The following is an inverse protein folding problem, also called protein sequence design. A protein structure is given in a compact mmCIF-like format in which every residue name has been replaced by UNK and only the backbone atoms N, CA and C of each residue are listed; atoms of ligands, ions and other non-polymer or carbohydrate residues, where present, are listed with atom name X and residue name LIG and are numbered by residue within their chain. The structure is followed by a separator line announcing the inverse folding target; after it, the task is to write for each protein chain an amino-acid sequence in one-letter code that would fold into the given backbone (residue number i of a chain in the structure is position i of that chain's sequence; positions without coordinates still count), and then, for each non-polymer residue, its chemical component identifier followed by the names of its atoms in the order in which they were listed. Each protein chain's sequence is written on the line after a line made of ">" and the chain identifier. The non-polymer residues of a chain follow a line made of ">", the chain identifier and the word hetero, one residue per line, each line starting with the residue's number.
data_IF_448249167258
#
_entry.id   IF_448249167258
#
_cell.length_a   1.000
_cell.length_b   1.000
_cell.length_c   1.000
_cell.angle_alpha   90.00
_cell.angle_beta   90.00
_cell.angle_gamma   90.00
#
_symmetry.space_group_name_H-M   'P 1'
#
loop_
_entity.id
_entity.type
_entity.pdbx_description
1 polymer ?
#
# COMPACT_ATOMS: atom_id res chain seq x y z
N UNK A 1 -8.80 3.89 3.32
CA UNK A 1 -7.10 3.87 4.41
C UNK A 1 -6.80 2.72 5.26
N UNK A 2 -7.80 2.35 6.00
CA UNK A 2 -7.34 0.99 6.67
C UNK A 2 -6.94 -0.34 6.14
N UNK A 3 -6.77 -0.85 4.77
CA UNK A 3 -6.61 -1.56 4.38
C UNK A 3 -5.22 -1.06 3.99
N UNK A 4 -5.29 0.30 3.07
CA UNK A 4 -3.88 0.60 2.65
C UNK A 4 -2.68 0.54 4.53
N UNK A 5 -3.24 1.55 5.22
CA UNK A 5 -2.78 1.29 6.56
C UNK A 5 -1.56 -0.27 6.65
N UNK A 6 -2.73 -0.89 6.79
CA UNK A 6 -2.05 -2.37 7.10
C UNK A 6 -1.32 -2.98 6.65
N UNK A 7 -1.35 -2.54 5.04
CA UNK A 7 -0.52 -3.28 4.53
C UNK A 7 0.94 -2.63 4.17
N UNK A 8 0.98 -1.20 4.48
CA UNK A 8 2.18 -0.52 4.02
C UNK A 8 2.66 -0.21 5.29
N UNK A 9 2.36 -0.63 6.47
CA UNK A 9 2.64 -0.85 7.58
C UNK A 9 3.37 -2.00 8.30
N UNK A 10 2.67 -3.41 7.63
CA UNK A 10 3.13 -5.18 7.49
C UNK A 10 4.57 -4.41 6.78
N UNK A 11 4.40 -4.02 5.56
CA UNK A 11 5.85 -3.54 4.80
C UNK A 11 6.78 -2.50 5.09
N UNK A 12 6.65 -1.63 5.28
CA UNK A 12 7.30 -0.61 5.96
C UNK A 12 7.65 -0.83 7.07
N UNK A 13 8.53 -1.18 7.82
CA UNK A 13 9.33 -1.06 9.37
C UNK A 13 9.12 0.40 9.41
N UNK A 14 8.43 0.46 11.01
CA UNK A 14 8.11 1.65 11.73
C UNK A 14 7.68 2.81 10.67
N UNK A 15 6.93 2.73 9.94
CA UNK A 15 6.05 3.44 9.11
C UNK A 15 4.66 4.11 9.70
N UNK A 16 4.13 3.30 10.81
CA UNK A 16 2.97 3.70 11.57
C UNK A 16 3.73 4.09 13.19
N UNK A 17 4.32 4.98 13.16
CA UNK A 17 5.10 5.02 14.61
C UNK A 17 4.18 6.03 15.20
N UNK A 18 2.67 6.12 15.25
CA UNK A 18 2.16 7.29 15.59
C UNK A 18 1.43 8.93 15.21
N UNK A 19 1.96 9.20 14.15
CA UNK A 19 1.69 10.30 13.07
C UNK A 19 0.40 10.69 13.03
N UNK A 20 -0.35 11.62 13.39
CA UNK A 20 -1.45 11.65 12.60
C UNK A 20 -1.52 12.10 11.15
N UNK A 21 -2.92 11.33 10.75
CA UNK A 21 -3.26 10.94 9.51
C UNK A 21 -3.12 12.47 9.03
N UNK A 22 -3.50 13.62 9.37
CA UNK A 22 -3.59 14.86 8.47
C UNK A 22 -2.40 15.88 8.57
N UNK A 23 -0.95 15.41 9.36
CA UNK A 23 -0.26 15.55 9.43
C UNK A 23 0.70 15.75 8.06
N UNK A 24 1.14 17.01 7.24
CA UNK A 24 1.88 17.21 6.07
C UNK A 24 3.15 16.12 6.17
N UNK A 25 3.13 15.59 4.89
CA UNK A 25 4.51 15.18 4.59
C UNK A 25 5.57 15.49 4.03
N UNK A 26 6.25 15.38 4.62
CA UNK A 26 7.45 16.14 3.47
C UNK A 26 8.15 14.90 2.38
N UNK A 27 8.98 16.39 1.39
CA UNK A 27 9.73 15.63 0.23
C UNK A 27 10.52 14.78 0.94
N UNK A 28 11.68 14.37 1.53
CA UNK A 28 12.26 13.64 2.04
C UNK A 28 11.31 12.10 2.66
N UNK A 29 10.92 12.46 3.44
CA UNK A 29 10.02 11.05 3.97
C UNK A 29 9.01 10.67 3.04
N UNK A 30 8.46 11.12 2.16
CA UNK A 30 7.88 10.99 0.86
C UNK A 30 9.01 9.99 -0.04
N UNK A 31 9.71 10.22 -0.33
CA UNK A 31 10.38 10.27 -1.61
C UNK A 31 11.61 8.68 -0.44
N UNK A 32 11.72 8.63 0.43
CA UNK A 32 12.48 7.46 1.30
C UNK A 32 11.49 6.18 1.58
N UNK A 33 9.78 6.97 2.16
CA UNK A 33 9.07 5.32 1.87
C UNK A 33 8.80 4.77 0.14
N UNK A 34 8.75 5.61 -0.39
CA UNK A 34 8.44 5.24 -2.15
C UNK A 34 9.98 3.87 -2.32
N UNK A 35 11.39 4.98 -2.11
CA UNK A 35 12.66 4.32 -2.58
C UNK A 35 12.58 2.63 -1.53
N UNK A 36 12.11 2.59 -0.19
CA UNK A 36 12.30 1.61 0.58
C UNK A 36 11.21 0.78 0.13
N UNK A 37 9.75 0.91 -0.42
CA UNK A 37 8.81 -0.09 -0.94
C UNK A 37 8.96 -0.06 -2.02
N UNK A 38 9.82 0.49 -3.01
CA UNK A 38 9.85 -0.21 -4.19
C UNK A 38 11.12 -0.70 -4.32
N UNK A 39 11.86 -0.98 -2.78
CA UNK A 39 13.51 -1.86 -3.25
C UNK A 39 14.37 -1.51 -4.05
N UNK A 40 14.38 -0.65 -4.07
CA UNK A 40 15.58 0.71 -5.36
C UNK A 40 16.28 0.52 -4.23
N UNK A 41 17.62 -0.46 -4.85
CA UNK A 41 18.84 -0.44 -4.51
C UNK A 41 19.42 0.55 -3.72
N UNK A 42 19.73 0.48 -2.45
CA UNK A 42 20.76 1.33 -2.03
C UNK A 42 22.31 1.36 -2.74
N UNK A 43 22.69 2.49 -2.83
CA UNK A 43 24.34 2.80 -3.15
C UNK A 43 24.33 3.84 -1.95
N UNK A 44 25.49 3.70 -1.09
CA UNK A 44 25.37 4.28 0.06
C UNK A 44 26.16 5.98 -0.79
N UNK A 45 25.19 6.92 -0.49
CA UNK A 45 25.41 8.45 -1.14
C UNK A 45 26.76 9.41 -0.62
N UNK A 46 27.97 9.29 -0.97
CA UNK A 46 28.39 9.86 -1.12
C UNK A 46 28.64 11.46 -1.40
N UNK A 47 27.69 11.81 -1.89
CA UNK A 47 27.23 12.99 -2.02
C UNK A 47 25.52 12.53 -2.74
N UNK A 48 24.49 13.26 -2.27
CA UNK A 48 22.82 13.41 -2.50
C UNK A 48 22.81 14.72 -3.93
N UNK A 49 24.09 14.96 -4.43
CA UNK A 49 23.53 15.58 -5.32
C UNK A 49 23.14 17.49 -5.17
N UNK A 50 22.60 17.91 -3.67
CA UNK A 50 22.12 18.62 -3.32
C UNK A 50 22.83 19.03 -2.39
N UNK A 51 22.99 20.61 -1.96
CA UNK A 51 23.92 21.52 -1.23
C UNK A 51 23.02 21.54 0.09
N UNK A 52 21.83 21.28 0.62
CA UNK A 52 21.18 21.17 1.87
C UNK A 52 20.88 20.08 1.63
N UNK A 53 21.54 18.87 1.50
CA UNK A 53 21.16 17.25 2.05
C UNK A 53 22.44 16.66 2.42
N UNK A 54 23.01 16.89 3.54
CA UNK A 54 24.22 16.09 3.98
C UNK A 54 24.29 14.70 3.64
N UNK A 55 25.15 13.91 3.47
CA UNK A 55 25.68 12.56 3.40
C UNK A 55 25.23 11.52 4.64
N UNK A 56 24.75 12.32 5.82
CA UNK A 56 24.40 11.55 6.48
C UNK A 56 22.91 11.58 7.01
N UNK A 57 22.58 12.21 6.42
CA UNK A 57 20.95 12.56 6.33
C UNK A 57 20.23 11.06 6.49
N UNK A 58 19.24 11.26 7.12
CA UNK A 58 18.50 9.77 7.09
C UNK A 58 18.08 9.06 5.79
N UNK A 59 17.21 9.94 5.06
CA UNK A 59 16.94 9.63 3.69
C UNK A 59 17.98 10.24 2.34
N UNK A 60 19.36 10.59 2.51
CA UNK A 60 20.32 10.72 1.72
C UNK A 60 20.23 9.61 0.37
N UNK A 61 20.02 8.16 0.75
CA UNK A 61 20.44 7.51 -0.18
C UNK A 61 19.21 7.04 -0.99
N UNK A 62 18.20 7.84 -0.62
CA UNK A 62 16.63 7.45 -0.76
C UNK A 62 16.73 8.95 -1.94
N UNK A 63 17.20 9.95 -1.57
CA UNK A 63 17.29 11.20 -2.38
C UNK A 63 18.26 11.51 -3.52
N UNK A 64 19.54 10.43 -3.34
CA UNK A 64 20.39 10.63 -3.74
C UNK A 64 19.46 9.14 -5.58
N UNK A 65 18.88 8.19 -4.82
CA UNK A 65 18.31 7.21 -6.07
C UNK A 65 17.43 7.56 -6.67
N UNK A 66 16.40 8.88 -6.01
CA UNK A 66 15.38 9.54 -6.23
C UNK A 66 16.22 10.38 -7.41
N UNK A 67 17.18 10.85 -7.47
CA UNK A 67 17.80 11.88 -8.39
C UNK A 67 18.25 11.29 -9.48
N UNK A 68 19.04 9.79 -9.70
CA UNK A 68 19.28 9.33 -10.43
C UNK A 68 18.56 8.17 -11.74
N UNK A 69 17.15 7.88 -10.86
CA UNK A 69 16.11 7.65 -11.49
C UNK A 69 15.17 8.50 -12.06
N UNK A 70 15.58 9.69 -12.05
CA UNK A 70 14.63 10.87 -12.61
C UNK A 70 13.86 11.12 -11.96
N UNK A 71 13.42 10.83 -10.35
CA UNK A 71 12.00 10.96 -9.45
C UNK A 71 12.03 12.27 -9.45
N UNK A 72 13.24 12.79 -9.03
CA UNK A 72 13.43 14.53 -8.55
C UNK A 72 14.26 15.30 -9.78
N UNK A 73 14.07 16.33 -9.48
CA UNK A 73 14.77 17.29 -10.76
C UNK A 73 15.88 17.60 -9.85
N UNK A 74 17.12 17.31 -10.82
CA UNK A 74 18.38 18.25 -10.62
C UNK A 74 17.98 19.61 -10.13
N UNK A 75 18.95 20.40 -9.10
CA UNK A 75 18.71 21.75 -8.60
C UNK A 75 19.84 21.72 -7.79
N UNK A 76 20.19 23.15 -7.13
CA UNK A 76 20.84 23.34 -6.12
C UNK A 76 20.78 22.57 -4.33
N UNK A 77 19.16 22.60 -4.42
CA UNK A 77 18.36 22.21 -3.12
C UNK A 77 17.66 21.60 -3.44
N UNK A 78 17.33 20.50 -2.58
CA UNK A 78 16.30 19.87 -2.41
C UNK A 78 14.93 20.23 -1.59
N UNK A 79 15.62 20.82 -0.58
CA UNK A 79 14.30 21.30 0.49
C UNK A 79 13.75 19.84 1.50
N UNK A 80 15.02 18.98 2.01
CA UNK A 80 13.94 17.89 2.37
C UNK A 80 12.73 17.76 3.68
N UNK A 81 13.10 19.09 4.05
CA UNK A 81 12.07 18.84 5.19
C UNK A 81 10.59 20.06 5.12
N UNK A 82 11.02 20.29 3.53
CA UNK A 82 9.07 21.44 3.02
C UNK A 82 8.18 20.14 3.15
N UNK A 83 7.14 20.06 3.09
CA UNK A 83 6.06 19.63 2.67
C UNK A 83 6.21 19.36 0.96
N UNK A 84 5.50 18.19 0.55
CA UNK A 84 5.57 17.82 -0.77
C UNK A 84 3.77 18.41 -1.15
N UNK A 85 4.32 19.00 -2.60
CA UNK A 85 3.14 18.93 -2.98
C UNK A 85 2.05 17.58 -3.60
N UNK A 86 1.12 17.25 -3.62
CA UNK A 86 0.21 16.61 -5.03
C UNK A 86 0.86 16.20 -5.78
N UNK A 87 1.20 17.19 -6.87
CA UNK A 87 1.95 16.89 -7.70
C UNK A 87 3.33 16.43 -7.59
N UNK A 88 4.38 16.94 -7.41
CA UNK A 88 5.31 16.59 -6.80
C UNK A 88 5.34 15.23 -6.31
N UNK A 89 4.46 14.57 -5.42
CA UNK A 89 4.59 13.16 -5.40
C UNK A 89 3.63 12.29 -6.41
N UNK A 90 2.95 12.59 -7.24
CA UNK A 90 2.72 11.97 -8.37
C UNK A 90 3.64 11.99 -9.39
N UNK A 91 4.66 12.83 -9.83
CA UNK A 91 5.79 13.10 -10.31
C UNK A 91 6.54 11.27 -9.99
N UNK A 92 6.80 11.57 -8.52
CA UNK A 92 7.78 10.47 -7.67
C UNK A 92 7.35 9.03 -7.98
N UNK A 93 5.73 9.23 -7.61
CA UNK A 93 5.13 7.84 -7.72
C UNK A 93 4.99 7.26 -9.41
N UNK A 94 5.21 7.85 -10.14
CA UNK A 94 4.37 7.86 -11.74
C UNK A 94 6.26 7.31 -12.31
N UNK A 95 7.16 7.80 -12.03
CA UNK A 95 8.77 7.57 -12.21
C UNK A 95 9.05 6.35 -11.24
N UNK A 96 8.76 6.09 -10.00
CA UNK A 96 8.94 5.03 -9.28
C UNK A 96 8.41 3.49 -10.11
N UNK A 97 7.12 3.60 -10.61
CA UNK A 97 6.34 2.93 -11.46
C UNK A 97 6.62 2.62 -12.74
N UNK A 98 7.59 2.79 -12.97
CA UNK A 98 8.00 3.37 -14.56
C UNK A 98 6.84 3.66 -15.91
N UNK A 99 5.68 4.37 -15.14
CA UNK A 99 5.11 5.03 -15.96
C UNK A 99 5.26 6.06 -16.89
N UNK A 100 6.27 6.44 -16.95
CA UNK A 100 6.95 7.92 -17.43
C UNK A 100 6.35 8.12 -18.51
N UNK A 101 6.97 6.66 -19.17
CA UNK A 101 6.52 7.28 -20.75
C UNK A 101 5.42 7.63 -21.03
N UNK A 102 4.15 6.95 -20.03
CA UNK A 102 2.81 7.17 -20.16
C UNK A 102 2.99 8.86 -20.04
N UNK A 103 3.12 9.30 -18.77
CA UNK A 103 2.96 10.89 -18.14
C UNK A 103 3.97 11.87 -19.29
N UNK A 104 4.49 11.15 -19.95
CA UNK A 104 5.39 12.21 -21.58
C UNK A 104 4.76 12.31 -22.68
N UNK A 105 4.16 11.03 -22.90
CA UNK A 105 3.58 10.97 -24.19
C UNK A 105 2.10 11.50 -24.25
N UNK A 106 1.45 11.72 -22.49
CA UNK A 106 0.06 12.61 -21.89
C UNK A 106 0.06 14.15 -21.71
N UNK A 107 1.42 14.65 -22.23
CA UNK A 107 1.78 16.19 -22.33
C UNK A 107 2.82 16.61 -21.33
N UNK A 108 3.67 15.63 -20.07
CA UNK A 108 4.71 15.92 -19.59
C UNK A 108 4.30 16.62 -18.35
N UNK A 109 5.26 17.03 -18.14
CA UNK A 109 4.74 18.37 -16.59
C UNK A 109 3.71 19.56 -16.25
N UNK A 110 2.70 19.51 -15.84
CA UNK A 110 2.28 19.06 -14.70
C UNK A 110 1.17 17.68 -15.18
N UNK A 111 0.38 18.38 -15.96
CA UNK A 111 -0.79 17.31 -16.75
C UNK A 111 -0.55 15.62 -16.82
N UNK A 112 0.69 16.06 -17.94
CA UNK A 112 0.76 14.51 -18.03
C UNK A 112 1.25 13.29 -16.79
N UNK A 113 1.70 14.07 -16.30
CA UNK A 113 1.90 12.96 -15.01
C UNK A 113 0.39 12.54 -13.57
N UNK A 114 -0.48 13.62 -14.11
CA UNK A 114 -1.91 13.74 -13.64
C UNK A 114 -2.55 12.43 -14.50
N UNK A 115 -2.82 12.99 -15.94
CA UNK A 115 -3.23 12.12 -16.21
C UNK A 115 -2.76 10.50 -16.50
N UNK A 116 -1.09 10.18 -16.20
CA UNK A 116 -0.51 9.15 -16.05
C UNK A 116 -1.17 8.39 -14.82
N UNK A 117 -0.86 9.26 -13.74
CA UNK A 117 -0.89 8.36 -12.41
C UNK A 117 -3.11 7.87 -12.46
N UNK A 118 -3.83 8.91 -12.70
CA UNK A 118 -5.22 8.51 -13.12
C UNK A 118 -5.23 7.35 -13.68
N UNK A 119 -4.64 7.41 -14.73
CA UNK A 119 -5.24 6.15 -16.03
C UNK A 119 -4.63 4.45 -15.28
N UNK A 120 -3.62 4.64 -14.64
CA UNK A 120 -3.05 3.72 -14.31
C UNK A 120 -3.38 3.51 -12.11
N UNK A 121 -4.36 4.46 -11.93
CA UNK A 121 -5.14 4.34 -10.89
C UNK A 121 -4.17 4.38 -9.45
N UNK A 122 -3.39 5.36 -9.99
CA UNK A 122 -2.28 5.70 -8.40
C UNK A 122 -2.67 6.33 -7.56
N UNK A 123 -3.76 7.49 -8.44
CA UNK A 123 -4.84 8.49 -7.41
C UNK A 123 -5.75 7.97 -6.75
N UNK A 124 -6.28 7.02 -7.12
CA UNK A 124 -7.76 6.35 -6.11
C UNK A 124 -7.96 6.73 -5.10
N UNK A 125 -8.80 7.23 -4.82
CA UNK A 125 -9.42 7.74 -3.32
C UNK A 125 -9.05 8.92 -2.35
N UNK A 126 -7.75 9.57 -3.67
CA UNK A 126 -7.41 10.90 -3.23
C UNK A 126 -8.00 12.15 -4.29
N UNK A 127 -8.06 12.60 -3.42
CA UNK A 127 -9.30 14.03 -3.41
C UNK A 127 -8.21 15.24 -3.37
N UNK A 128 -7.22 16.07 -4.15
CA UNK A 128 -6.55 17.33 -4.16
C UNK A 128 -6.21 17.61 -5.39
N UNK A 129 -5.63 19.39 -5.69
CA UNK A 129 -5.36 19.45 -6.24
C UNK A 129 -4.17 19.63 -6.60
N UNK A 130 -3.37 19.73 -7.89
CA UNK A 130 -1.96 20.09 -7.65
C UNK A 130 -0.96 20.58 -7.13
N UNK A 131 -1.11 21.77 -6.72
CA UNK A 131 -0.53 22.35 -5.28
C UNK A 131 -0.50 22.37 -4.03
N UNK A 132 -1.70 21.29 -3.33
CA UNK A 132 -2.02 20.84 -1.93
C UNK A 132 -1.07 20.00 -1.72
N UNK A 133 -0.80 19.95 -0.25
CA UNK A 133 0.32 19.32 0.15
C UNK A 133 -0.51 18.14 0.60
N UNK A 134 0.52 16.91 0.44
CA UNK A 134 0.35 15.73 0.82
C UNK A 134 -0.32 15.64 2.40
N UNK A 135 -1.24 14.65 2.79
CA UNK A 135 -1.36 14.43 4.32
C UNK A 135 -0.67 13.28 4.37
N UNK A 136 -0.22 12.22 5.59
CA UNK A 136 -0.03 11.13 5.99
C UNK A 136 -1.15 10.47 5.63
N UNK A 137 -2.38 10.75 5.09
CA UNK A 137 -3.45 10.05 5.03
C UNK A 137 -3.14 9.78 3.19
N UNK A 138 -2.98 10.11 2.47
CA UNK A 138 -3.14 10.79 1.55
C UNK A 138 -1.50 9.65 0.89
N UNK A 139 -0.17 10.31 1.40
CA UNK A 139 1.26 9.34 1.14
C UNK A 139 0.82 7.98 1.40
N UNK A 140 -0.43 7.18 2.59
CA UNK A 140 -0.64 6.19 2.64
C UNK A 140 -1.29 5.21 1.78
N UNK A 141 -2.29 5.90 1.41
CA UNK A 141 -3.32 5.19 0.21
C UNK A 141 -2.53 5.03 -0.83
N UNK A 142 -1.67 7.10 -1.46
CA UNK A 142 -0.45 6.92 -2.93
C UNK A 142 -0.11 5.51 -3.13
N UNK A 143 0.38 5.24 -1.71
CA UNK A 143 1.50 4.32 -1.64
C UNK A 143 0.89 2.46 -1.90
N UNK A 144 0.16 2.63 -1.06
CA UNK A 144 -1.19 1.05 -1.66
C UNK A 144 -1.58 0.95 -2.85
N UNK A 145 -1.26 2.11 -3.39
CA UNK A 145 -2.56 2.33 -4.97
C UNK A 145 -1.26 1.99 -6.10
N UNK A 146 0.09 2.61 -5.07
CA UNK A 146 1.45 2.54 -6.49
C UNK A 146 1.88 0.80 -6.06
N UNK A 147 1.34 0.02 -4.61
CA UNK A 147 1.44 -1.31 -4.85
C UNK A 147 0.21 -2.16 -5.89
N UNK A 148 -0.67 -1.51 -5.59
CA UNK A 148 -1.56 -2.30 -6.57
C UNK A 148 -1.81 -2.37 -7.89
N UNK A 149 -1.05 -1.26 -8.70
CA UNK A 149 -1.14 -0.88 -10.00
C UNK A 149 -0.10 -1.88 -11.09
N UNK A 150 -0.49 -2.19 -12.39
CA UNK A 150 0.57 -2.98 -13.16
C UNK A 150 2.02 -3.07 -12.87
N UNK A 151 2.71 -4.07 -12.43
CA UNK A 151 3.99 -4.15 -12.74
C UNK A 151 4.44 -3.79 -13.81
N UNK A 152 5.59 -3.06 -14.19
CA UNK A 152 6.33 -2.81 -15.80
C UNK A 152 7.50 -3.15 -15.25
N UNK A 153 7.99 -4.13 -16.02
CA UNK A 153 9.40 -4.25 -16.60
C UNK A 153 9.93 -3.25 -17.95
N UNK A 154 11.26 -3.49 -17.76
CA UNK A 154 11.95 -3.30 -19.31
C UNK A 154 12.73 -4.35 -19.75
N UNK A 155 12.76 -4.46 -20.79
CA UNK A 155 13.55 -4.89 -21.39
C UNK A 155 14.42 -4.58 -22.64
N UNK A 156 15.45 -4.75 -23.16
CA UNK A 156 16.09 -4.49 -24.25
C UNK A 156 16.06 -5.60 -25.62
N UNK A 157 15.58 -4.57 -26.28
CA UNK A 157 15.51 -5.40 -27.61
C UNK A 157 15.61 -4.29 -29.01
N UNK A 158 16.25 -4.77 -29.59
CA UNK A 158 17.56 -3.81 -30.61
C UNK A 158 17.47 -3.06 -30.31
N UNK A 159 18.10 -2.64 -28.96
CA UNK A 159 19.24 -1.25 -28.68
C UNK A 159 18.13 -0.83 -28.44
N UNK A 160 16.67 -0.95 -27.86
CA UNK A 160 16.07 0.44 -27.49
C UNK A 160 15.59 -0.64 -25.92
N UNK A 161 15.42 0.32 -24.94
CA UNK A 161 14.71 -0.12 -23.90
C UNK A 161 12.89 -0.10 -24.39
N UNK A 162 12.56 -1.55 -23.95
CA UNK A 162 10.88 -1.55 -24.07
C UNK A 162 10.23 -2.03 -22.73
N UNK A 163 8.67 -1.03 -22.63
CA UNK A 163 8.50 -1.00 -20.96
C UNK A 163 7.44 -2.30 -21.43
N UNK A 164 6.88 -3.05 -20.74
CA UNK A 164 5.60 -4.23 -20.56
C UNK A 164 5.58 -4.43 -19.36
N UNK A 165 4.03 -4.53 -19.11
CA UNK A 165 3.01 -5.07 -18.01
C UNK A 165 3.27 -6.71 -18.21
N UNK A 166 3.84 -6.56 -16.55
CA UNK A 166 4.06 -8.59 -16.59
C UNK A 166 2.74 -9.11 -16.58
N UNK A 167 1.88 -8.04 -16.48
CA UNK A 167 0.07 -9.05 -16.36
C UNK A 167 0.02 -9.36 -14.17
N UNK A 168 0.91 -8.97 -13.43
CA UNK A 168 0.51 -8.95 -12.04
C UNK A 168 0.72 -7.34 -11.59
N UNK A 169 0.14 -7.09 -10.10
CA UNK A 169 1.00 -6.02 -9.55
C UNK A 169 2.17 -6.15 -8.86
N UNK A 170 2.51 -4.55 -8.71
CA UNK A 170 3.55 -4.44 -7.71
C UNK A 170 3.55 -5.51 -6.16
N UNK A 171 2.42 -5.53 -5.29
CA UNK A 171 2.75 -6.46 -4.45
C UNK A 171 2.80 -7.80 -4.73
N UNK A 172 2.35 -8.27 -6.01
CA UNK A 172 3.15 -9.72 -6.19
C UNK A 172 4.47 -9.50 -6.65
N UNK A 173 4.96 -8.95 -7.44
CA UNK A 173 6.41 -8.53 -8.01
C UNK A 173 6.97 -8.34 -7.46
N UNK A 174 6.71 -7.80 -6.14
CA UNK A 174 8.09 -7.18 -5.07
C UNK A 174 8.12 -7.91 -4.23
N UNK A 175 7.02 -8.63 -3.43
CA UNK A 175 6.81 -9.25 -2.05
C UNK A 175 6.11 -10.44 -2.03
N UNK A 176 5.51 -10.79 -2.93
CA UNK A 176 4.98 -12.50 -3.14
C UNK A 176 3.45 -12.43 -2.42
N UNK A 177 3.07 -10.92 -2.21
CA UNK A 177 1.66 -10.78 -1.73
C UNK A 177 0.75 -11.29 -2.14
N UNK A 178 -0.40 -11.66 -1.69
CA UNK A 178 -1.42 -12.24 -2.79
C UNK A 178 -2.58 -11.91 -1.96
N UNK A 179 -3.97 -11.27 -2.76
CA UNK A 179 -4.88 -10.92 -1.63
C UNK A 179 -5.98 -12.11 -1.63
N UNK A 180 -6.40 -12.61 -0.31
CA UNK A 180 -6.97 -13.84 0.11
C UNK A 180 -8.87 -12.65 0.81
N UNK A 181 -9.79 -12.94 0.68
CA UNK A 181 -11.20 -12.64 0.86
C UNK A 181 -12.15 -13.78 1.32
N UNK A 182 -12.46 -13.66 2.09
CA UNK A 182 -13.59 -14.49 2.98
C UNK A 182 -13.59 -13.56 4.38
N UNK A 183 -14.46 -14.59 4.90
CA UNK A 183 -15.35 -14.58 5.95
C UNK A 183 -14.45 -15.08 7.18
N UNK A 184 -14.05 -14.11 8.21
CA UNK A 184 -12.94 -14.74 9.64
C UNK A 184 -14.24 -15.74 10.11
N UNK A 185 -13.86 -17.58 10.31
CA UNK A 185 -14.61 -18.07 11.28
C UNK A 185 -13.74 -18.02 12.65
N UNK A 186 -13.02 -18.30 12.91
CA UNK A 186 -11.94 -18.39 13.62
C UNK A 186 -10.95 -17.38 13.90
N UNK A 187 -10.01 -17.35 15.36
CA UNK A 187 -8.93 -16.72 15.73
C UNK A 187 -8.43 -17.82 16.81
N UNK A 188 -6.96 -17.22 17.47
CA UNK A 188 -6.40 -18.02 18.84
C UNK A 188 -7.31 -18.41 19.70
N UNK A 189 -8.06 -16.89 19.94
CA UNK A 189 -8.97 -17.03 20.95
C UNK A 189 -10.27 -17.53 21.00
N UNK A 190 -10.38 -18.06 19.62
CA UNK A 190 -11.83 -19.22 19.66
C UNK A 190 -11.33 -19.98 19.00
N UNK A 191 -10.65 -20.24 18.57
CA UNK A 191 -10.30 -21.58 18.06
C UNK A 191 -10.23 -22.98 19.35
N UNK A 192 -10.90 -23.78 18.83
CA UNK A 192 -10.53 -24.75 19.93
C UNK A 192 -9.77 -26.22 18.89
N UNK A 193 -9.22 -26.02 17.66
CA UNK A 193 -7.98 -26.87 17.04
C UNK A 193 -6.78 -26.14 16.96
N UNK A 194 -6.50 -25.32 18.01
CA UNK A 194 -5.32 -24.51 17.50
C UNK A 194 -4.20 -24.96 17.89
N UNK A 195 -3.14 -25.33 16.99
CA UNK A 195 -2.05 -26.37 16.96
C UNK A 195 -0.84 -25.03 16.65
N UNK A 196 -0.62 -24.97 17.26
CA UNK A 196 0.62 -23.54 17.65
C UNK A 196 1.64 -24.20 16.78
N UNK A 197 1.95 -23.76 16.09
CA UNK A 197 3.20 -24.16 15.47
C UNK A 197 4.43 -22.84 15.62
N UNK A 198 5.52 -23.10 16.21
CA UNK A 198 6.78 -22.25 16.78
C UNK A 198 6.96 -21.20 16.60
N UNK A 199 6.63 -20.91 15.08
CA UNK A 199 7.15 -20.18 14.12
C UNK A 199 6.40 -18.73 14.01
N UNK A 200 4.92 -18.81 14.33
CA UNK A 200 3.57 -17.90 14.13
C UNK A 200 3.05 -18.08 15.30
N UNK A 201 2.60 -16.80 16.18
CA UNK A 201 2.20 -16.67 17.60
C UNK A 201 0.52 -16.77 17.40
N UNK A 202 0.30 -16.71 16.54
CA UNK A 202 -1.40 -16.26 16.01
C UNK A 202 -2.03 -16.78 14.60
N UNK A 203 -3.17 -18.00 14.93
CA UNK A 203 -3.56 -17.73 13.25
C UNK A 203 -4.97 -17.33 13.02
N UNK A 204 -5.28 -17.10 12.06
CA UNK A 204 -6.23 -16.62 11.39
C UNK A 204 -7.14 -17.34 10.43
N UNK A 205 -8.48 -18.05 10.77
CA UNK A 205 -9.30 -18.96 9.72
C UNK A 205 -9.72 -18.20 9.19
N UNK A 206 -9.84 -18.02 7.66
CA UNK A 206 -10.76 -17.79 6.92
C UNK A 206 -11.74 -18.83 6.39
N UNK A 207 -12.52 -18.38 6.06
CA UNK A 207 -13.37 -19.76 5.50
C UNK A 207 -13.29 -20.80 5.70
N UNK A 208 -12.62 -21.06 7.01
CA UNK A 208 -12.35 -22.57 7.80
C UNK A 208 -11.48 -23.15 7.43
N UNK A 209 -10.37 -22.42 6.54
CA UNK A 209 -8.81 -22.52 6.52
C UNK A 209 -7.93 -21.61 7.26
N UNK A 210 -7.08 -22.32 8.03
CA UNK A 210 -6.07 -21.78 9.42
C UNK A 210 -4.88 -21.01 8.12
N UNK A 211 -4.40 -20.02 8.59
CA UNK A 211 -3.56 -19.16 7.93
C UNK A 211 -2.33 -18.82 9.41
N UNK A 212 -1.07 -19.32 9.54
CA UNK A 212 -0.27 -18.78 10.45
C UNK A 212 -0.58 -17.11 9.84
N UNK A 213 -0.18 -16.25 11.05
CA UNK A 213 -0.08 -14.50 11.20
C UNK A 213 0.92 -13.93 11.64
N UNK A 214 1.63 -12.94 11.53
CA UNK A 214 2.78 -12.57 12.55
C UNK A 214 1.76 -11.76 13.84
N UNK A 215 0.47 -11.25 13.48
CA UNK A 215 -0.06 -9.96 14.38
C UNK A 215 -1.33 -10.74 14.83
N UNK A 216 -2.06 -10.19 15.71
CA UNK A 216 -3.29 -10.54 16.32
C UNK A 216 -4.34 -10.02 15.60
N UNK A 217 -5.35 -10.83 14.97
CA UNK A 217 -6.48 -9.89 14.40
C UNK A 217 -8.06 -10.59 14.88
N UNK A 218 -8.25 -10.63 16.33
CA UNK A 218 -9.39 -10.98 17.42
C UNK A 218 -10.20 -10.25 16.93
N UNK A 219 -10.00 -8.74 16.59
CA UNK A 219 -10.69 -7.83 16.37
C UNK A 219 -11.64 -8.07 15.41
N UNK A 220 -11.19 -9.12 14.08
CA UNK A 220 -11.94 -9.73 12.69
C UNK A 220 -12.71 -10.33 12.80
N UNK A 221 -12.83 -11.38 13.91
CA UNK A 221 -13.67 -12.38 14.31
C UNK A 221 -15.33 -12.28 13.60
N UNK A 222 -15.66 -12.76 12.81
CA UNK A 222 -17.51 -12.42 12.65
C UNK A 222 -17.04 -11.88 10.90
N UNK A 223 -16.32 -11.09 10.90
CA UNK A 223 -16.00 -9.87 9.80
C UNK A 223 -15.43 -10.84 8.32
N UNK A 224 -16.30 -10.19 7.24
CA UNK A 224 -15.57 -10.17 5.73
C UNK A 224 -14.12 -9.43 5.83
N UNK A 225 -13.03 -9.77 5.50
CA UNK A 225 -12.18 -9.07 4.79
C UNK A 225 -11.17 -9.46 4.20
N UNK A 226 -10.36 -8.64 3.54
CA UNK A 226 -9.26 -8.58 2.87
C UNK A 226 -7.85 -9.30 3.79
N UNK A 227 -7.31 -10.49 3.38
CA UNK A 227 -6.07 -10.76 3.95
C UNK A 227 -4.79 -10.76 3.08
N UNK A 228 -4.25 -10.07 3.73
CA UNK A 228 -2.38 -10.15 2.24
C UNK A 228 -1.45 -11.12 2.98
N UNK A 229 -1.78 -12.19 1.88
CA UNK A 229 -0.79 -13.28 2.69
C UNK A 229 0.35 -13.37 1.41
N UNK A 230 1.77 -13.31 2.29
CA UNK A 230 2.91 -13.56 1.92
C UNK A 230 3.16 -15.27 1.47
N UNK A 231 3.39 -15.13 0.20
CA UNK A 231 3.93 -17.05 0.27
C UNK A 231 5.80 -16.52 0.43
N UNK A 232 5.82 -17.54 1.19
CA UNK A 232 7.20 -17.77 1.71
C UNK A 232 8.02 -19.17 1.66
N UNK A 233 8.71 -19.89 0.76
CA UNK A 233 8.98 -21.18 1.32
C UNK A 233 8.34 -22.02 1.06
N UNK A 234 7.23 -22.15 0.42
CA UNK A 234 5.95 -22.93 0.27
C UNK A 234 4.98 -23.04 1.63
N UNK A 235 5.54 -21.95 2.38
CA UNK A 235 4.22 -21.20 3.30
C UNK A 235 3.21 -20.27 3.33
N UNK A 236 2.16 -19.84 3.46
CA UNK A 236 1.16 -19.12 2.99
C UNK A 236 1.26 -17.73 4.75
N UNK A 237 1.43 -16.87 4.94
CA UNK A 237 1.28 -16.24 6.39
C UNK A 237 0.96 -15.07 6.24
N UNK A 238 -0.35 -14.74 6.69
CA UNK A 238 -1.03 -13.65 7.04
C UNK A 238 0.11 -12.50 7.38
N UNK A 239 0.72 -10.92 6.48
CA UNK A 239 1.05 -10.02 6.89
C UNK A 239 0.44 -9.10 7.11
N UNK A 240 -0.92 -8.95 6.84
CA UNK A 240 -1.94 -7.70 7.21
C UNK A 240 -3.27 -8.63 7.15
N UNK A 241 -4.12 -7.43 7.37
CA UNK A 241 -5.91 -8.17 7.16
C UNK A 241 -6.83 -6.79 7.51
N UNK A 242 -7.83 -6.64 6.71
CA UNK A 242 -8.34 -5.49 7.18
C UNK A 242 -10.02 -6.04 6.81
N UNK A 243 -10.95 -5.28 7.25
CA UNK A 243 -12.38 -5.93 7.15
C UNK A 243 -12.72 -4.99 5.48
N UNK A 244 -13.67 -5.81 4.61
CA UNK A 244 -13.82 -4.98 3.59
C UNK A 244 -15.25 -4.29 4.18
N UNK A 245 -14.61 -3.07 2.88
CA UNK A 245 -16.45 -2.44 3.18
C UNK A 245 -17.50 -2.88 3.03
N UNK A 246 -17.94 -4.03 3.22
CA UNK A 246 -19.39 -4.59 3.42
C UNK A 246 -20.06 -3.88 4.45
N UNK A 247 -21.09 -2.90 4.03
CA UNK A 247 -21.26 -2.31 5.40
C UNK A 247 -21.96 -3.62 6.54
N UNK A 248 -20.98 -3.44 7.46
CA UNK A 248 -20.78 -4.48 8.75
C UNK A 248 -21.79 -3.04 9.62
N UNK A 249 -22.69 -3.48 10.03
CA UNK A 249 -23.48 -3.23 11.06
C UNK A 249 -23.51 -4.16 12.08
N UNK A 250 -23.63 -3.61 13.32
CA UNK A 250 -23.92 -4.30 14.82
C UNK A 250 -25.57 -4.50 14.84
N UNK A 251 -26.28 -5.58 15.49
CA UNK A 251 -27.23 -5.67 15.33
C UNK A 251 -27.45 -6.16 17.38
N UNK A 252 -28.12 -5.22 17.79
CA UNK A 252 -28.63 -5.93 19.25
C UNK A 252 -29.46 -6.94 18.84
N UNK A 253 -29.18 -8.19 20.04
CA UNK A 253 -29.46 -9.31 20.12
C UNK A 253 -31.06 -9.62 20.07
N UNK A 254 -31.99 -8.26 20.82
CA UNK A 254 -33.08 -8.03 20.93
C UNK A 254 -33.82 -7.71 19.89
N UNK A 255 -32.92 -7.21 19.10
CA UNK A 255 -33.58 -6.94 17.44
C UNK A 255 -33.31 -7.50 16.85
N UNK A 256 -32.97 -8.79 16.75
CA UNK A 256 -32.57 -9.92 15.77
C UNK A 256 -33.71 -10.92 15.84
N UNK A 257 -34.74 -10.80 14.73
CA UNK A 257 -35.80 -11.83 14.33
C UNK A 257 -35.05 -13.41 14.27
N UNK A 258 -34.86 -13.38 13.10
CA UNK A 258 -34.66 -14.72 12.34
C UNK A 258 -33.40 -14.75 10.85
N UNK A 259 -32.73 -15.61 11.05
CA UNK A 259 -31.82 -15.58 9.75
C UNK A 259 -32.99 -16.95 8.59
N UNK A 260 -32.96 -16.51 7.83
CA UNK A 260 -33.84 -17.42 6.72
C UNK A 260 -32.92 -17.20 5.20
N UNK A 261 -31.73 -18.64 4.69
CA UNK A 261 -30.94 -18.21 3.84
C UNK A 261 -30.45 -17.45 3.66
N UNK A 262 -30.17 -16.71 2.65
CA UNK A 262 -29.36 -15.42 2.31
C UNK A 262 -29.82 -14.50 2.90
N UNK A 263 -30.76 -14.05 4.10
CA UNK A 263 -31.17 -12.87 4.51
C UNK A 263 -31.03 -13.02 6.10
N UNK A 264 -31.44 -11.99 6.90
CA UNK A 264 -31.83 -12.15 8.14
C UNK A 264 -33.15 -10.74 8.25
N UNK A 265 -34.07 -10.98 9.67
CA UNK A 265 -34.86 -10.13 9.69
C UNK A 265 -34.47 -9.20 10.58
N UNK A 266 -34.81 -7.68 10.52
CA UNK A 266 -33.83 -7.10 11.70
C UNK A 266 -35.20 -5.48 11.90
N UNK A 267 -35.86 -5.65 12.72
CA UNK A 267 -37.02 -4.43 12.71
C UNK A 267 -38.15 -4.91 12.29
N UNK A 268 -38.63 -5.84 11.42
CA UNK A 268 -39.56 -6.06 10.57
C UNK A 268 -38.90 -5.45 8.95
N UNK A 269 -37.24 -5.39 8.65
CA UNK A 269 -37.14 -5.00 7.56
C UNK A 269 -35.91 -6.20 7.24
N UNK A 270 -35.81 -7.09 6.05
CA UNK A 270 -35.39 -8.11 5.46
C UNK A 270 -33.93 -7.08 4.94
N UNK A 271 -32.74 -7.29 5.53
CA UNK A 271 -31.54 -7.67 4.65
C UNK A 271 -30.81 -8.46 4.48
N UNK A 272 -30.60 -9.06 3.11
CA UNK A 272 -29.57 -9.89 2.00
C UNK A 272 -28.34 -9.60 2.86
N UNK A 273 -27.97 -11.11 2.89
CA UNK A 273 -26.68 -10.72 3.02
C UNK A 273 -25.24 -12.14 2.25
N UNK A 274 -24.70 -11.42 1.74
CA UNK A 274 -23.77 -12.84 1.26
C UNK A 274 -22.27 -12.95 1.38
#
# INVERSE_FOLDING_TARGET
>A
YTEAKSVIGALLEGFDSGKDINSEVTRAEFVNNVSKLFKYGYEAAQKTGYADVAADYYAADSIYNALENGWVSAAENFYPENPITYVQALKTAVHAAKYETLAINSGGWMSGYITAANTEGLDKNISLNAADNLTFRDMTVLLYNMLNADEVRTTVRNGRIEYFKTGSDYLWGLYSVNRLKGLVTETEKTSVYASVDAACKYYLHIDGEAYPSYENHNELIGLYVTAFVKEENGENTIIAAAPNNYAAFEIDSDDFENISGDYFNYYGSKRTYK
#
